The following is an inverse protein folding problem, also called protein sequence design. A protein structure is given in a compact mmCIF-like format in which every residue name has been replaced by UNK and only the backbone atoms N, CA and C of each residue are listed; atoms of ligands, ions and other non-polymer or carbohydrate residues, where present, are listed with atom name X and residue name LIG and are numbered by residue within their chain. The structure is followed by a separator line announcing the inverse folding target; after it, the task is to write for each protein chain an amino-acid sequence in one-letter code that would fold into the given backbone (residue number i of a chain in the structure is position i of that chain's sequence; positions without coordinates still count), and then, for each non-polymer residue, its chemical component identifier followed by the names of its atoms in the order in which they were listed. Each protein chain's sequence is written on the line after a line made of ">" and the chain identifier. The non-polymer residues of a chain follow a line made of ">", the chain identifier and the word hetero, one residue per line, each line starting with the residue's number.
data_IF_121923839431
#
_entry.id   IF_121923839431
#
_cell.length_a   1.000
_cell.length_b   1.000
_cell.length_c   1.000
_cell.angle_alpha   90.00
_cell.angle_beta   90.00
_cell.angle_gamma   90.00
#
_symmetry.space_group_name_H-M   'P 1'
#
loop_
_entity.id
_entity.type
_entity.pdbx_description
1 polymer ?
#
# COMPACT_ATOMS: atom_id res chain seq x y z
N UNK A 1 -8.72 -30.92 20.20
CA UNK A 1 -9.48 -29.37 20.55
C UNK A 1 -8.09 -28.17 20.00
N UNK A 2 -8.64 -27.02 19.37
CA UNK A 2 -8.24 -25.72 19.26
C UNK A 2 -7.65 -25.60 20.31
N UNK A 3 -6.12 -25.08 20.51
CA UNK A 3 -5.77 -24.52 21.98
C UNK A 3 -6.20 -23.19 21.99
N UNK A 4 -7.23 -22.67 22.85
CA UNK A 4 -7.84 -21.53 23.30
C UNK A 4 -6.28 -20.35 23.22
N UNK A 5 -6.52 -19.64 22.16
CA UNK A 5 -5.46 -18.19 22.30
C UNK A 5 -5.46 -17.66 23.21
N UNK A 6 -6.51 -17.18 24.13
CA UNK A 6 -6.79 -16.35 25.20
C UNK A 6 -5.89 -17.61 26.33
N UNK A 7 -6.08 -18.43 26.56
CA UNK A 7 -5.13 -19.18 27.42
C UNK A 7 -3.94 -19.57 26.75
N UNK A 8 -2.91 -18.99 26.79
CA UNK A 8 -1.38 -18.72 26.24
C UNK A 8 -0.93 -18.33 27.63
N UNK A 9 -0.02 -19.33 28.03
CA UNK A 9 1.24 -19.77 28.95
C UNK A 9 2.05 -18.56 29.11
N UNK A 10 3.02 -17.74 30.16
CA UNK A 10 4.06 -17.09 29.70
C UNK A 10 5.23 -17.66 29.19
N UNK A 11 5.43 -19.01 29.55
CA UNK A 11 6.60 -19.83 28.90
C UNK A 11 6.13 -20.17 27.87
N UNK A 12 5.43 -20.18 26.80
CA UNK A 12 5.05 -20.96 25.33
C UNK A 12 5.17 -19.38 24.64
N UNK A 13 5.52 -18.02 25.45
CA UNK A 13 5.57 -16.84 24.53
C UNK A 13 7.13 -16.72 24.50
N UNK A 14 7.19 -16.05 23.00
CA UNK A 14 8.93 -15.87 22.48
C UNK A 14 9.52 -14.74 23.12
N UNK A 15 9.29 -13.88 23.97
CA UNK A 15 9.53 -12.85 25.27
C UNK A 15 9.72 -13.51 26.52
N UNK A 16 9.75 -12.68 27.49
CA UNK A 16 9.65 -12.78 28.99
C UNK A 16 9.04 -14.25 29.14
N UNK A 17 9.98 -14.78 30.24
CA UNK A 17 9.32 -16.53 30.42
C UNK A 17 8.66 -16.35 31.73
N UNK A 18 8.57 -15.49 32.48
CA UNK A 18 8.38 -15.69 34.15
C UNK A 18 7.52 -14.05 34.46
N UNK A 19 6.72 -14.24 35.38
CA UNK A 19 6.69 -13.28 35.86
C UNK A 19 7.19 -12.17 36.63
N UNK A 20 8.53 -12.69 36.78
CA UNK A 20 9.63 -12.05 37.86
C UNK A 20 10.82 -11.28 36.40
N UNK A 21 10.94 -11.63 35.53
CA UNK A 21 11.05 -11.09 34.23
C UNK A 21 10.81 -10.09 33.96
N UNK A 22 8.77 -10.26 33.65
CA UNK A 22 7.77 -8.98 33.66
C UNK A 22 8.08 -7.91 34.49
N UNK A 23 8.48 -8.27 36.05
CA UNK A 23 8.54 -7.31 36.94
C UNK A 23 9.79 -6.66 37.13
N UNK A 24 10.96 -7.33 36.43
CA UNK A 24 12.45 -6.96 36.04
C UNK A 24 12.60 -5.84 34.72
N UNK A 25 11.22 -5.80 33.78
CA UNK A 25 11.18 -5.01 32.84
C UNK A 25 10.58 -3.72 32.88
N UNK A 26 10.10 -3.47 34.45
CA UNK A 26 9.17 -2.73 35.01
C UNK A 26 10.16 -1.19 35.15
N UNK A 27 9.65 -0.40 34.47
CA UNK A 27 10.50 1.02 34.82
C UNK A 27 9.27 1.97 34.99
N UNK A 28 9.18 3.23 34.83
CA UNK A 28 8.26 4.54 35.42
C UNK A 28 7.93 4.46 33.51
N UNK A 29 6.23 4.70 34.01
CA UNK A 29 5.54 4.37 32.68
C UNK A 29 6.36 5.77 31.62
N UNK A 30 6.44 6.50 31.53
CA UNK A 30 7.42 7.69 31.32
C UNK A 30 8.41 7.59 30.38
N UNK A 31 9.08 6.90 31.65
CA UNK A 31 10.61 6.26 30.68
C UNK A 31 10.40 5.36 30.02
N UNK A 32 9.32 4.68 30.21
CA UNK A 32 8.88 3.24 29.34
C UNK A 32 8.96 4.24 27.57
N UNK A 33 7.37 4.93 28.01
CA UNK A 33 7.57 5.72 26.37
C UNK A 33 8.17 6.24 26.19
N UNK A 34 9.72 6.66 26.82
CA UNK A 34 10.61 7.62 26.08
C UNK A 34 11.02 6.72 25.59
N UNK A 35 12.20 5.48 26.17
CA UNK A 35 12.90 4.58 25.89
C UNK A 35 12.17 3.90 24.07
N UNK A 36 10.63 3.23 24.16
CA UNK A 36 10.24 2.66 23.15
C UNK A 36 9.82 3.29 22.04
N UNK A 37 9.18 4.60 22.36
CA UNK A 37 9.32 6.18 21.15
C UNK A 37 10.25 6.95 20.95
N UNK A 38 11.92 6.86 21.55
CA UNK A 38 12.77 7.31 20.84
C UNK A 38 13.59 6.92 19.41
N UNK A 39 13.47 8.16 18.62
CA UNK A 39 14.10 7.96 17.30
C UNK A 39 15.22 8.00 16.99
N UNK A 40 16.12 7.12 17.92
CA UNK A 40 17.28 6.58 17.53
C UNK A 40 17.18 4.85 17.94
N UNK A 41 15.33 4.55 18.24
CA UNK A 41 15.40 3.08 17.81
C UNK A 41 14.78 2.23 17.24
N UNK A 42 14.48 2.90 16.03
CA UNK A 42 13.64 2.60 14.87
C UNK A 42 14.09 1.11 14.63
N UNK A 43 15.15 0.68 14.28
CA UNK A 43 15.57 -0.46 14.12
C UNK A 43 15.37 -1.60 14.88
N UNK A 44 14.76 -1.24 15.99
CA UNK A 44 14.47 -2.76 17.25
C UNK A 44 13.12 -2.02 17.49
N UNK A 45 12.20 -1.42 16.47
CA UNK A 45 10.88 -1.59 16.32
C UNK A 45 10.04 -2.86 16.05
N UNK A 46 9.29 -3.69 16.87
CA UNK A 46 9.00 -4.64 15.67
C UNK A 46 8.22 -4.77 14.69
N UNK A 47 8.81 -5.69 13.66
CA UNK A 47 8.60 -5.82 12.11
C UNK A 47 7.70 -6.49 12.33
N UNK A 48 6.57 -6.32 12.46
CA UNK A 48 4.96 -7.37 12.45
C UNK A 48 4.81 -8.02 10.96
N UNK A 49 5.12 -7.54 10.21
CA UNK A 49 5.18 -8.17 8.89
C UNK A 49 6.63 -8.72 8.19
N UNK A 50 7.72 -9.24 9.57
CA UNK A 50 8.77 -9.64 8.58
C UNK A 50 8.81 -10.83 8.06
N UNK A 51 9.43 -10.90 6.56
CA UNK A 51 8.89 -12.30 5.98
C UNK A 51 8.23 -12.47 4.83
N UNK A 52 7.22 -11.19 4.97
CA UNK A 52 6.01 -11.17 4.31
C UNK A 52 6.87 -10.30 2.78
N UNK A 53 6.94 -10.71 1.75
CA UNK A 53 6.78 -10.25 0.30
C UNK A 53 5.80 -9.37 -0.28
N UNK A 54 6.04 -8.30 -0.71
CA UNK A 54 4.65 -7.77 -1.75
C UNK A 54 5.18 -7.13 -2.45
N UNK A 55 4.35 -7.47 -3.54
CA UNK A 55 4.62 -6.77 -5.13
C UNK A 55 4.06 -5.65 -5.39
N UNK A 56 4.40 -4.20 -5.42
CA UNK A 56 3.49 -3.17 -5.91
C UNK A 56 3.70 -2.34 -7.02
N UNK A 57 2.94 -2.60 -8.39
CA UNK A 57 2.63 -1.90 -9.36
C UNK A 57 1.84 -0.55 -9.63
N UNK A 58 1.66 -0.43 -8.48
CA UNK A 58 0.79 1.14 -8.05
C UNK A 58 1.32 2.00 -8.28
N UNK A 59 0.34 3.25 -8.58
CA UNK A 59 0.75 4.30 -8.77
C UNK A 59 0.34 5.62 -8.10
N UNK A 60 0.74 6.58 -7.49
CA UNK A 60 -0.03 8.42 -7.39
C UNK A 60 -0.05 7.60 -5.61
N UNK A 61 -0.95 8.13 -4.98
CA UNK A 61 -0.96 7.90 -3.51
C UNK A 61 -1.81 7.03 -3.25
N UNK A 62 -2.99 6.59 -3.64
CA UNK A 62 -4.01 5.41 -3.42
C UNK A 62 -3.63 4.65 -3.24
N UNK A 63 -3.35 3.80 -4.09
CA UNK A 63 -2.74 2.22 -3.58
C UNK A 63 -1.53 2.71 -3.28
N UNK A 64 -0.56 3.32 -3.79
CA UNK A 64 1.29 2.95 -3.20
C UNK A 64 0.98 3.39 -1.34
N UNK A 65 -0.16 4.34 -1.00
CA UNK A 65 0.10 4.16 0.45
C UNK A 65 -0.94 2.58 1.29
N UNK A 66 -0.96 2.26 0.55
CA UNK A 66 -1.80 0.90 1.13
C UNK A 66 -0.26 -0.20 1.18
N UNK A 67 0.65 -0.09 0.79
CA UNK A 67 1.95 -0.56 0.30
C UNK A 67 2.93 -0.17 0.84
N UNK A 68 3.28 1.06 1.16
CA UNK A 68 4.63 1.57 1.80
C UNK A 68 4.17 1.51 3.02
N UNK A 69 2.71 1.56 3.76
CA UNK A 69 2.20 0.85 5.30
C UNK A 69 2.79 -0.40 5.54
N UNK A 70 2.44 -1.53 4.49
CA UNK A 70 3.26 -2.91 4.59
C UNK A 70 4.26 -2.60 4.85
N UNK A 71 5.52 -2.13 4.63
CA UNK A 71 6.76 -1.40 4.12
C UNK A 71 7.01 -1.18 5.67
N UNK A 72 6.41 -0.23 6.03
CA UNK A 72 6.74 0.27 7.21
C UNK A 72 6.35 -0.59 8.47
N UNK A 73 5.78 -1.58 8.35
CA UNK A 73 5.70 -2.65 9.10
C UNK A 73 6.57 -4.12 9.08
N UNK A 74 7.71 -3.54 8.45
CA UNK A 74 8.66 -4.62 7.60
C UNK A 74 8.28 -5.40 6.51
N UNK A 75 7.51 -5.72 6.08
CA UNK A 75 7.26 -6.27 4.89
C UNK A 75 8.45 -5.83 3.54
N UNK A 76 8.86 -6.79 2.89
CA UNK A 76 9.56 -6.49 2.08
C UNK A 76 8.67 -6.07 1.16
N UNK A 77 8.38 -5.22 0.69
CA UNK A 77 7.62 -4.51 -0.72
C UNK A 77 8.64 -3.90 -1.96
N UNK A 78 8.33 -4.70 -2.89
CA UNK A 78 9.23 -4.55 -4.54
C UNK A 78 8.37 -3.69 -5.46
N UNK A 79 8.19 -2.43 -5.74
CA UNK A 79 7.84 -1.79 -6.49
C UNK A 79 8.48 -1.82 -7.82
N UNK A 80 7.40 -1.97 -9.29
CA UNK A 80 7.85 -2.79 -10.18
C UNK A 80 7.34 -1.78 -11.25
N UNK A 81 8.22 -0.86 -11.77
CA UNK A 81 8.00 0.80 -12.47
C UNK A 81 8.38 0.37 -13.73
N UNK A 82 7.76 0.87 -14.47
CA UNK A 82 7.96 0.81 -15.95
C UNK A 82 8.79 1.70 -16.29
N UNK A 83 10.00 1.07 -17.36
CA UNK A 83 11.16 1.54 -17.67
C UNK A 83 10.95 2.93 -18.63
N UNK A 84 11.64 3.96 -17.72
CA UNK A 84 11.91 5.17 -18.06
C UNK A 84 10.44 6.29 -17.75
N UNK A 85 9.20 5.35 -17.41
CA UNK A 85 8.07 5.89 -17.36
C UNK A 85 8.11 6.03 -15.43
N UNK A 86 8.86 5.44 -14.48
CA UNK A 86 8.41 5.43 -13.25
C UNK A 86 6.87 5.33 -12.86
N UNK A 87 6.83 5.49 -11.65
CA UNK A 87 5.29 6.52 -11.14
C UNK A 87 5.68 7.59 -11.88
N UNK A 88 4.47 8.44 -12.02
CA UNK A 88 4.43 9.78 -12.09
C UNK A 88 4.20 11.28 -10.89
N UNK A 89 3.97 10.06 -9.72
CA UNK A 89 4.60 11.16 -8.51
C UNK A 89 5.83 11.42 -8.31
N UNK A 90 6.83 10.79 -9.26
CA UNK A 90 8.65 11.02 -9.61
C UNK A 90 8.74 12.17 -10.44
N UNK A 91 7.10 13.09 -10.70
CA UNK A 91 7.62 14.47 -11.76
C UNK A 91 6.40 15.07 -11.19
N UNK A 92 6.59 14.65 -9.61
CA UNK A 92 5.55 15.58 -9.19
C UNK A 92 5.76 16.93 -7.76
N UNK A 93 6.46 17.84 -8.40
CA UNK A 93 7.06 18.84 -6.93
C UNK A 93 6.91 20.44 -7.64
N UNK A 94 6.45 20.83 -6.06
CA UNK A 94 6.64 22.50 -5.89
C UNK A 94 7.24 23.13 -7.32
N UNK A 95 7.11 23.78 -7.94
CA UNK A 95 7.49 25.01 -8.82
C UNK A 95 8.38 25.71 -8.00
N UNK A 96 10.03 25.66 -8.74
CA UNK A 96 11.63 26.02 -8.11
C UNK A 96 11.93 24.58 -7.19
N UNK A 97 12.52 23.80 -7.58
CA UNK A 97 12.87 22.92 -6.94
C UNK A 97 12.53 21.76 -6.55
N UNK A 98 12.18 20.40 -7.56
CA UNK A 98 13.37 19.27 -8.40
C UNK A 98 12.26 18.58 -9.25
N UNK A 99 12.38 19.22 -10.61
CA UNK A 99 11.88 18.41 -11.65
C UNK A 99 10.54 18.77 -12.15
N UNK A 100 10.87 19.38 -13.18
CA UNK A 100 9.27 20.01 -14.21
C UNK A 100 8.77 19.18 -14.92
N UNK A 101 7.37 19.74 -14.96
CA UNK A 101 6.16 18.86 -15.93
C UNK A 101 5.38 20.20 -16.27
N UNK A 102 4.93 20.36 -17.20
CA UNK A 102 6.13 19.96 -18.96
C UNK A 102 6.26 21.70 -19.51
N UNK A 103 7.25 21.96 -19.80
CA UNK A 103 8.16 22.88 -20.67
C UNK A 103 9.03 22.30 -21.65
N UNK A 104 8.75 20.83 -21.39
CA UNK A 104 9.79 19.97 -22.47
C UNK A 104 9.09 18.84 -22.54
N UNK A 105 9.58 18.49 -23.78
CA UNK A 105 9.53 16.55 -24.06
C UNK A 105 10.40 15.50 -23.13
N UNK A 106 11.28 16.16 -22.79
CA UNK A 106 12.43 14.89 -21.82
C UNK A 106 12.23 15.20 -20.79
N UNK A 107 11.63 14.01 -20.15
CA UNK A 107 11.89 13.77 -18.51
C UNK A 107 12.82 13.73 -18.00
N UNK A 108 13.18 14.43 -16.83
CA UNK A 108 14.72 14.31 -16.54
C UNK A 108 15.20 12.64 -16.29
N UNK A 109 16.17 12.57 -16.67
CA UNK A 109 17.07 10.78 -16.61
C UNK A 109 17.39 10.96 -15.45
N UNK A 110 17.73 11.71 -14.31
CA UNK A 110 18.39 11.46 -12.84
C UNK A 110 16.98 12.85 -12.32
N UNK A 111 16.76 11.87 -10.78
CA UNK A 111 16.37 12.33 -9.30
C UNK A 111 14.94 12.32 -9.37
N UNK A 112 14.14 12.46 -8.28
CA UNK A 112 12.86 12.26 -8.22
C UNK A 112 12.01 13.28 -7.67
N UNK A 113 10.33 13.79 -7.37
CA UNK A 113 9.59 14.76 -6.97
C UNK A 113 9.31 14.51 -5.66
N UNK A 114 9.25 15.59 -5.07
CA UNK A 114 8.79 15.33 -3.38
C UNK A 114 7.32 14.45 -3.18
N UNK A 115 6.81 14.76 -4.17
CA UNK A 115 5.39 13.83 -4.22
C UNK A 115 5.33 12.25 -4.01
N UNK A 116 6.83 11.95 -4.60
CA UNK A 116 7.52 10.26 -4.91
C UNK A 116 7.40 10.08 -3.49
N UNK A 117 8.28 10.62 -2.65
CA UNK A 117 9.25 10.51 -1.41
C UNK A 117 7.98 10.30 -0.06
N UNK A 118 6.52 11.06 -0.67
CA UNK A 118 5.88 10.61 1.00
C UNK A 118 5.16 9.76 0.62
N UNK A 119 4.59 8.99 -0.65
CA UNK A 119 3.76 7.84 -1.17
C UNK A 119 4.63 6.92 -1.42
N UNK A 120 5.88 6.26 -0.87
CA UNK A 120 6.55 5.11 -1.33
C UNK A 120 7.68 4.81 -0.02
N UNK A 121 7.59 5.11 1.13
CA UNK A 121 8.77 5.39 1.48
C UNK A 121 8.90 3.58 1.99
N UNK A 122 10.30 3.32 2.73
CA UNK A 122 10.64 2.01 2.48
C UNK A 122 10.51 1.05 1.72
N UNK A 123 10.24 1.06 0.68
CA UNK A 123 10.09 0.17 -0.79
C UNK A 123 11.33 0.33 -1.57
N UNK A 124 11.17 -1.25 -1.99
CA UNK A 124 12.57 -1.45 -2.63
C UNK A 124 12.26 -1.53 -4.58
N UNK A 125 12.87 -0.61 -5.08
CA UNK A 125 12.08 -0.20 -6.66
C UNK A 125 12.88 -1.42 -7.86
N UNK A 126 12.43 -1.46 -8.58
CA UNK A 126 12.65 -2.34 -10.05
C UNK A 126 11.95 -1.53 -11.27
N UNK A 127 12.80 -1.72 -12.64
CA UNK A 127 12.33 -1.29 -13.70
C UNK A 127 11.95 -2.73 -14.40
N UNK A 128 10.67 -2.63 -14.83
CA UNK A 128 10.26 -3.77 -15.85
C UNK A 128 9.09 -4.08 -16.83
N UNK A 129 9.24 -3.96 -17.72
CA UNK A 129 7.90 -4.10 -18.76
C UNK A 129 7.19 -5.12 -18.51
N UNK A 130 6.49 -5.13 -17.72
CA UNK A 130 5.67 -5.79 -17.28
C UNK A 130 4.24 -6.68 -18.42
N UNK A 131 4.26 -5.31 -18.89
CA UNK A 131 3.16 -6.27 -20.27
C UNK A 131 3.81 -6.77 -21.73
N UNK A 132 5.05 -7.10 -21.33
CA UNK A 132 5.93 -7.81 -22.64
C UNK A 132 5.87 -9.01 -22.33
N UNK A 133 5.42 -9.98 -23.13
CA UNK A 133 5.13 -11.61 -23.12
C UNK A 133 6.61 -12.16 -23.16
N UNK A 134 7.96 -11.24 -23.27
CA UNK A 134 9.33 -11.78 -23.05
C UNK A 134 9.73 -11.93 -21.91
N UNK A 135 8.89 -10.93 -21.00
CA UNK A 135 9.11 -10.55 -19.63
C UNK A 135 8.43 -11.18 -19.16
N UNK A 136 7.31 -11.58 -19.18
CA UNK A 136 6.25 -12.18 -18.64
C UNK A 136 6.57 -13.11 -17.33
N UNK A 137 7.58 -14.11 -17.43
CA UNK A 137 8.11 -15.29 -17.20
C UNK A 137 8.58 -15.02 -16.12
N UNK A 138 9.44 -13.56 -16.32
CA UNK A 138 10.53 -13.24 -15.37
C UNK A 138 9.45 -12.57 -14.09
N UNK A 139 8.19 -11.92 -14.23
CA UNK A 139 7.07 -11.33 -13.75
C UNK A 139 6.29 -12.88 -12.83
N UNK A 140 6.46 -13.47 -13.45
CA UNK A 140 5.74 -15.04 -13.00
C UNK A 140 6.73 -15.49 -11.97
N UNK A 141 8.17 -16.01 -12.33
CA UNK A 141 8.87 -15.92 -11.10
C UNK A 141 9.05 -14.88 -9.76
N UNK A 142 8.49 -13.70 -9.84
CA UNK A 142 8.48 -12.73 -9.03
C UNK A 142 7.03 -12.82 -8.19
N UNK A 143 6.29 -13.38 -8.74
CA UNK A 143 4.81 -13.70 -8.13
C UNK A 143 5.16 -15.38 -7.63
N UNK A 144 5.75 -16.26 -7.81
CA UNK A 144 6.16 -16.99 -7.03
C UNK A 144 6.87 -17.00 -5.51
N UNK A 145 7.64 -16.01 -5.80
CA UNK A 145 8.48 -15.60 -4.51
C UNK A 145 7.68 -14.60 -3.56
N UNK A 146 6.59 -14.27 -3.66
CA UNK A 146 5.82 -13.20 -3.26
C UNK A 146 4.01 -13.45 -2.20
N UNK A 147 4.07 -12.71 -1.63
CA UNK A 147 2.63 -12.98 -0.62
C UNK A 147 1.77 -12.71 -1.61
N UNK A 148 1.54 -11.65 -2.15
CA UNK A 148 0.93 -10.58 -2.69
C UNK A 148 1.37 -9.44 -3.72
N UNK A 149 0.43 -9.05 -4.59
CA UNK A 149 0.48 -7.57 -5.52
C UNK A 149 -0.49 -6.77 -5.15
N UNK A 150 -0.04 -5.60 -5.07
CA UNK A 150 -1.44 -4.73 -5.65
C UNK A 150 -0.86 -3.71 -6.86
N UNK A 151 -2.43 -3.41 -7.59
CA UNK A 151 -2.22 -3.23 -8.59
C UNK A 151 -3.61 -2.25 -8.70
N UNK A 152 -3.37 -1.16 -9.50
CA UNK A 152 -4.24 0.18 -9.73
C UNK A 152 -4.86 0.39 -11.40
N UNK A 153 -4.72 -0.40 -11.96
CA UNK A 153 -5.03 -0.45 -13.56
C UNK A 153 -6.11 -0.41 -13.66
N UNK A 154 -6.65 0.32 -15.01
CA UNK A 154 -8.15 -0.07 -15.17
C UNK A 154 -8.17 -1.52 -15.27
N UNK A 155 -9.66 -1.46 -14.90
CA UNK A 155 -10.37 -2.56 -14.72
C UNK A 155 -10.25 -3.52 -15.86
N UNK A 156 -9.79 -4.94 -15.72
CA UNK A 156 -9.49 -5.83 -17.00
C UNK A 156 -7.66 -5.52 -17.76
N UNK A 157 -7.11 -4.66 -17.29
CA UNK A 157 -6.27 -4.38 -17.76
C UNK A 157 -4.88 -5.31 -18.01
N UNK A 158 -4.78 -5.71 -16.45
CA UNK A 158 -3.98 -7.22 -15.75
C UNK A 158 -4.49 -8.26 -16.15
N UNK A 159 -5.86 -8.40 -16.53
CA UNK A 159 -6.27 -9.90 -17.18
C UNK A 159 -5.92 -9.87 -18.74
N UNK A 160 -5.78 -8.58 -19.79
CA UNK A 160 -5.65 -8.59 -20.99
C UNK A 160 -4.25 -9.02 -21.07
N UNK A 161 -2.68 -8.59 -19.85
CA UNK A 161 -1.68 -9.07 -19.78
C UNK A 161 -1.48 -10.61 -19.59
N UNK A 162 -2.31 -11.14 -19.06
CA UNK A 162 -2.65 -12.82 -18.51
C UNK A 162 -2.05 -12.70 -16.69
N UNK A 163 -2.26 -11.38 -16.05
CA UNK A 163 -1.57 -11.42 -14.94
C UNK A 163 -2.75 -10.71 -13.96
N UNK A 164 -3.98 -11.13 -14.03
CA UNK A 164 -5.14 -11.03 -13.05
C UNK A 164 -4.96 -11.88 -12.00
N UNK A 165 -5.76 -12.26 -11.23
CA UNK A 165 -5.95 -12.95 -9.67
C UNK A 165 -6.09 -14.61 -10.45
N UNK A 166 -6.91 -14.13 -11.82
CA UNK A 166 -7.46 -15.62 -12.81
C UNK A 166 -6.06 -16.66 -12.82
N UNK A 167 -5.16 -15.76 -13.21
CA UNK A 167 -3.54 -16.17 -13.49
C UNK A 167 -2.81 -16.44 -12.49
N UNK A 168 -2.43 -15.60 -11.72
CA UNK A 168 -1.33 -15.51 -10.30
C UNK A 168 -1.53 -16.69 -9.67
N UNK A 169 -2.98 -16.43 -8.78
CA UNK A 169 -3.64 -17.91 -8.52
C UNK A 169 -3.34 -19.53 -8.61
N UNK A 170 -3.14 -19.88 -9.93
CA UNK A 170 -2.79 -21.15 -10.40
C UNK A 170 -1.44 -21.25 -10.13
N UNK A 171 -0.57 -19.90 -10.12
CA UNK A 171 1.09 -20.49 -9.71
C UNK A 171 1.26 -20.41 -8.60
N UNK A 172 0.61 -19.20 -7.58
CA UNK A 172 1.20 -19.30 -6.31
C UNK A 172 -0.88 -19.36 -5.48
N UNK A 173 -1.50 -20.69 -5.03
CA UNK A 173 -2.96 -20.82 -4.13
C UNK A 173 -2.78 -19.64 -3.19
N UNK A 174 -1.31 -19.42 -2.75
CA UNK A 174 -1.90 -18.80 -1.36
C UNK A 174 -1.52 -17.51 -1.62
N UNK A 175 -1.41 -16.65 -2.97
CA UNK A 175 -0.97 -15.47 -3.40
C UNK A 175 -2.26 -14.43 -2.97
N UNK A 176 -2.21 -13.08 -2.58
CA UNK A 176 -3.03 -12.35 -1.91
C UNK A 176 -3.16 -11.15 -2.95
N UNK A 177 -4.19 -10.64 -4.50
CA UNK A 177 -4.29 -9.96 -5.25
C UNK A 177 -4.88 -8.84 -4.65
N UNK A 178 -4.66 -7.21 -4.84
CA UNK A 178 -5.13 -6.73 -4.30
C UNK A 178 -5.35 -5.77 -5.81
N UNK A 179 -6.71 -5.43 -6.43
CA UNK A 179 -6.70 -4.02 -7.53
C UNK A 179 -7.50 -3.54 -6.72
N UNK A 180 -7.09 -2.26 -6.83
CA UNK A 180 -7.51 -0.92 -6.17
C UNK A 180 -7.87 0.23 -7.47
N UNK A 181 -9.36 0.65 -7.34
CA UNK A 181 -9.70 1.74 -8.74
C UNK A 181 -11.04 2.24 -8.08
N UNK A 182 -10.85 3.88 -8.37
CA UNK A 182 -12.10 4.55 -7.48
C UNK A 182 -13.63 4.23 -7.97
N UNK A 183 -13.64 3.41 -9.25
CA UNK A 183 -15.18 3.28 -9.23
C UNK A 183 -15.60 1.50 -9.08
N UNK A 184 -14.66 1.06 -9.16
CA UNK A 184 -14.61 -0.39 -9.24
C UNK A 184 -15.30 -1.69 -10.10
N UNK A 185 -15.49 -3.03 -10.33
CA UNK A 185 -16.06 -3.38 -11.11
C UNK A 185 -17.92 -3.26 -11.25
N UNK A 186 -18.32 -2.33 -11.10
CA UNK A 186 -19.33 -2.25 -10.72
C UNK A 186 -20.23 -1.52 -12.33
N UNK A 187 -21.35 -1.39 -12.61
CA UNK A 187 -22.27 -1.20 -13.92
C UNK A 187 -21.93 0.11 -13.97
N UNK A 188 -21.07 0.99 -13.09
CA UNK A 188 -20.39 2.79 -13.39
C UNK A 188 -19.34 2.69 -13.74
N UNK A 189 -18.71 1.95 -14.09
CA UNK A 189 -17.08 2.15 -15.00
C UNK A 189 -16.91 3.54 -15.41
N UNK A 190 -16.75 4.28 -14.34
CA UNK A 190 -16.29 6.03 -15.25
C UNK A 190 -14.68 5.84 -15.31
N UNK A 191 -14.22 5.38 -16.31
CA UNK A 191 -12.84 5.28 -16.85
C UNK A 191 -12.07 5.61 -15.35
N UNK A 192 -11.00 6.41 -15.55
CA UNK A 192 -9.90 6.80 -15.12
C UNK A 192 -10.23 7.73 -13.34
N UNK A 193 -10.31 7.11 -12.32
CA UNK A 193 -10.71 8.15 -10.98
C UNK A 193 -9.12 8.83 -10.48
N UNK A 194 -9.42 9.98 -9.78
CA UNK A 194 -8.68 10.73 -9.05
C UNK A 194 -9.28 10.88 -7.51
N UNK A 195 -8.59 11.50 -6.75
CA UNK A 195 -9.07 11.57 -5.17
C UNK A 195 -10.01 13.00 -5.77
N UNK A 196 -10.07 13.66 -6.25
CA UNK A 196 -11.10 14.94 -6.78
C UNK A 196 -12.41 14.08 -6.77
N UNK A 197 -12.42 13.12 -7.71
CA UNK A 197 -13.63 12.77 -8.10
C UNK A 197 -14.06 11.80 -6.57
N UNK A 198 -13.14 10.53 -6.28
CA UNK A 198 -13.65 10.44 -5.01
C UNK A 198 -14.52 10.96 -3.92
N UNK A 199 -13.84 12.34 -4.17
CA UNK A 199 -14.49 13.18 -3.13
C UNK A 199 -16.11 13.50 -3.54
N UNK A 200 -16.10 13.79 -4.51
CA UNK A 200 -17.38 14.42 -5.64
C UNK A 200 -18.30 13.26 -5.10
N UNK A 201 -18.12 12.17 -5.12
CA UNK A 201 -18.70 10.72 -5.55
C UNK A 201 -18.82 10.79 -4.05
N UNK A 202 -18.09 10.61 -2.84
CA UNK A 202 -18.72 10.21 -1.77
C UNK A 202 -19.02 11.36 -1.17
N UNK A 203 -19.29 12.81 -1.58
CA UNK A 203 -20.38 13.62 -1.38
C UNK A 203 -19.72 14.27 -0.45
N UNK A 204 -18.12 13.79 0.03
CA UNK A 204 -16.88 14.88 0.64
C UNK A 204 -17.25 16.32 0.28
N UNK A 205 -17.32 16.36 -0.90
CA UNK A 205 -16.92 17.48 -1.73
C UNK A 205 -17.99 18.73 -1.42
N UNK A 206 -19.04 18.12 -0.81
CA UNK A 206 -20.98 18.42 -0.89
C UNK A 206 -20.57 19.37 0.19
N UNK A 207 -19.81 18.95 1.68
CA UNK A 207 -20.03 19.53 3.00
C UNK A 207 -18.73 20.07 3.29
N UNK A 208 -17.89 20.48 2.03
CA UNK A 208 -16.69 20.80 2.11
C UNK A 208 -17.06 22.58 1.77
N UNK A 209 -16.31 23.85 1.90
CA UNK A 209 -16.25 24.80 1.60
C UNK A 209 -17.54 26.11 2.42
N UNK A 210 -17.68 26.66 1.28
CA UNK A 210 -18.62 27.93 2.30
C UNK A 210 -20.01 28.13 1.52
N UNK A 211 -21.05 28.00 3.10
CA UNK A 211 -22.11 27.54 2.18
C UNK A 211 -22.33 28.69 1.33
N UNK A 212 -23.98 28.36 0.46
CA UNK A 212 -24.54 29.18 -0.64
C UNK A 212 -24.87 30.54 0.02
N UNK A 213 -25.50 30.65 0.92
CA UNK A 213 -26.08 31.77 1.96
C UNK A 213 -25.17 33.12 1.76
N UNK A 214 -23.68 32.21 2.34
CA UNK A 214 -22.54 33.07 2.26
C UNK A 214 -21.54 33.61 0.72
N UNK A 215 -22.62 33.41 -0.22
CA UNK A 215 -21.92 33.51 -1.69
C UNK A 215 -20.53 32.37 -1.58
N UNK A 216 -20.66 31.08 -0.80
CA UNK A 216 -19.93 29.82 -1.19
C UNK A 216 -20.21 28.74 -2.55
N UNK A 217 -19.28 27.63 -2.39
CA UNK A 217 -19.52 26.96 -3.04
C UNK A 217 -19.25 25.74 -2.48
N UNK A 218 -19.43 24.20 -3.03
CA UNK A 218 -18.57 22.88 -2.94
C UNK A 218 -17.48 22.94 -2.73
N UNK A 219 -16.13 22.36 -2.68
CA UNK A 219 -14.91 22.91 -2.79
C UNK A 219 -13.84 21.10 -2.76
N UNK A 220 -13.05 20.96 -2.84
CA UNK A 220 -12.24 19.96 -2.89
C UNK A 220 -11.58 20.12 -1.74
N UNK A 221 -11.77 19.15 -0.63
CA UNK A 221 -10.62 19.26 0.54
C UNK A 221 -9.21 19.69 -0.18
N UNK A 222 -8.67 20.27 0.52
CA UNK A 222 -7.29 20.56 0.52
C UNK A 222 -6.26 19.70 0.36
N UNK A 223 -6.27 18.33 0.94
CA UNK A 223 -5.58 17.35 1.27
C UNK A 223 -6.44 16.13 0.44
N UNK A 224 -5.34 15.36 -0.08
CA UNK A 224 -5.56 13.89 -0.86
C UNK A 224 -7.05 13.22 0.07
N UNK A 225 -7.15 13.22 0.23
CA UNK A 225 -7.55 12.51 1.92
C UNK A 225 -8.63 11.51 1.86
N UNK A 226 -9.39 11.28 0.76
CA UNK A 226 -9.52 10.12 -0.03
C UNK A 226 -8.62 8.86 -0.26
N UNK A 227 -7.89 9.10 -0.78
CA UNK A 227 -6.60 8.41 -1.39
C UNK A 227 -6.01 8.12 -0.19
N UNK A 228 -5.16 8.72 1.04
CA UNK A 228 -4.95 8.10 2.23
C UNK A 228 -5.77 7.36 2.38
N UNK A 229 -6.99 7.72 3.44
CA UNK A 229 -7.97 6.85 4.10
C UNK A 229 -8.25 5.56 2.88
N UNK A 230 -8.41 5.59 1.74
CA UNK A 230 -8.59 4.34 1.35
C UNK A 230 -7.35 3.45 1.03
N UNK A 231 -5.75 4.10 0.86
CA UNK A 231 -4.83 3.49 0.69
C UNK A 231 -4.77 2.57 2.79
N UNK A 232 -5.04 3.18 3.66
CA UNK A 232 -5.54 2.57 4.76
C UNK A 232 -6.46 1.37 4.81
N UNK A 233 -7.19 1.81 4.53
CA UNK A 233 -8.43 0.48 4.22
C UNK A 233 -7.89 -0.85 3.59
N UNK A 234 -7.31 -0.53 2.55
CA UNK A 234 -6.73 -1.69 1.64
C UNK A 234 -5.42 -2.04 2.80
N UNK A 235 -5.07 -1.46 3.54
CA UNK A 235 -3.72 -2.10 4.43
C UNK A 235 -4.80 -2.97 5.22
N UNK A 236 -5.80 -2.83 5.69
CA UNK A 236 -6.50 -3.42 6.66
C UNK A 236 -7.27 -4.55 6.09
N UNK A 237 -7.66 -4.49 4.62
CA UNK A 237 -7.82 -5.63 4.09
C UNK A 237 -6.62 -6.84 3.91
N UNK A 238 -5.58 -6.22 3.47
CA UNK A 238 -4.14 -7.13 2.98
C UNK A 238 -4.38 -7.90 4.71
N UNK A 239 -3.82 -6.86 5.90
CA UNK A 239 -3.72 -7.40 7.02
C UNK A 239 -5.05 -8.67 7.49
N UNK A 240 -6.08 -8.55 7.25
CA UNK A 240 -7.10 -9.34 7.12
C UNK A 240 -7.05 -10.80 5.88
N UNK A 241 -6.57 -10.29 4.47
CA UNK A 241 -6.49 -11.54 4.17
C UNK A 241 -5.13 -11.90 4.02
N UNK A 242 -4.02 -11.67 5.24
CA UNK A 242 -2.81 -12.73 5.61
C UNK A 242 -3.04 -13.59 6.85
N UNK A 243 -4.17 -13.19 7.47
CA UNK A 243 -4.75 -13.72 8.95
C UNK A 243 -5.48 -14.91 8.05
N UNK A 244 -6.41 -14.38 6.94
CA UNK A 244 -7.13 -15.72 6.54
C UNK A 244 -6.06 -16.39 6.09
N UNK A 245 -4.99 -16.87 5.17
CA UNK A 245 -4.18 -16.89 4.53
C UNK A 245 -3.94 -18.26 5.53
N UNK A 246 -3.48 -17.89 6.71
CA UNK A 246 -2.72 -18.71 8.07
C UNK A 246 -3.90 -19.93 8.38
N UNK A 247 -5.25 -19.09 8.43
CA UNK A 247 -6.03 -20.20 9.03
C UNK A 247 -6.77 -21.15 7.59
N UNK A 248 -6.64 -20.89 6.60
CA UNK A 248 -7.38 -21.38 5.55
C UNK A 248 -5.96 -22.25 4.34
N UNK A 249 -4.65 -21.90 4.82
CA UNK A 249 -3.60 -22.16 3.55
C UNK A 249 -3.76 -21.24 2.35
N UNK A 250 -4.64 -20.41 1.74
CA UNK A 250 -5.12 -20.20 0.74
C UNK A 250 -5.38 -18.99 0.83
N UNK A 251 -4.87 -18.33 -0.36
CA UNK A 251 -5.29 -16.54 -0.87
C UNK A 251 -6.24 -16.37 -1.13
N UNK A 252 -6.37 -14.54 -1.53
CA UNK A 252 -8.19 -14.50 -1.77
C UNK A 252 -7.53 -12.86 -2.87
N UNK A 253 -8.63 -12.34 -3.44
CA UNK A 253 -8.58 -11.21 -4.23
C UNK A 253 -9.25 -10.25 -3.18
N UNK A 254 -8.47 -9.07 -3.41
CA UNK A 254 -9.29 -7.69 -2.68
C UNK A 254 -9.52 -6.71 -3.77
N UNK A 255 -10.71 -6.61 -3.73
CA UNK A 255 -11.57 -5.05 -4.53
C UNK A 255 -11.60 -4.18 -3.72
N UNK A 256 -11.22 -2.75 -4.56
CA UNK A 256 -11.19 -1.54 -3.43
C UNK A 256 -11.74 -0.66 -4.35
N UNK A 257 -12.54 0.32 -3.87
CA UNK A 257 -13.24 1.18 -4.76
C UNK A 257 -13.25 2.27 -4.11
#
# INVERSE_FOLDING_TARGET
>A
MAKDLRETRIEDLPGPKSKEELEEMKMPYEEYCRAAFDPGNEHTKPEPLKGIRWLSTTMYIFTPHSVSNLAELGAEVIKVEMPRMGDPMRHTSPFNEAYLYPLHDTRPMTGTGFGFLGANPSEFHISMDYHLDEIKDAFYRLVKMSDGLTECYRPGTFDKWKQSYLYLQELNPRFIYVWGGGFGYGPKVFGGSYDILGQAHAGLASITGMHDFMGGHCAKHSNWCIDWYSGTQITFGILAAIHWRETTGLGTMIEFS
#
